data_IF_626444785818
#
_entry.id   IF_626444785818
#
_cell.length_a   1.000
_cell.length_b   1.000
_cell.length_c   1.000
_cell.angle_alpha   90.00
_cell.angle_beta   90.00
_cell.angle_gamma   90.00
#
_symmetry.space_group_name_H-M   'P 1'
#
loop_
_entity.id
_entity.type
_entity.pdbx_description
1 polymer ?
#
# COMPACT_ATOMS: atom_id res chain seq x y z
N UNK A 1 -10.65 6.41 15.44
CA UNK A 1 -8.73 6.49 15.35
C UNK A 1 -8.03 5.36 14.51
N UNK A 2 -7.66 5.52 13.46
CA UNK A 2 -6.87 4.53 12.41
C UNK A 2 -5.62 3.99 13.33
N UNK A 3 -5.72 2.69 13.12
CA UNK A 3 -4.74 1.80 14.07
C UNK A 3 -4.11 1.04 13.62
N UNK A 4 -4.81 0.30 12.14
CA UNK A 4 -4.19 -0.95 11.72
C UNK A 4 -4.12 -0.44 9.82
N UNK A 5 -2.89 -1.11 9.52
CA UNK A 5 -3.04 -0.91 8.26
C UNK A 5 -2.78 -2.77 7.22
N UNK A 6 -2.78 -2.43 6.59
CA UNK A 6 -2.86 -3.55 5.27
C UNK A 6 -1.99 -3.20 4.09
N UNK A 7 -0.98 -4.01 4.04
CA UNK A 7 0.30 -3.77 2.86
C UNK A 7 0.15 -5.53 2.18
N UNK A 8 -0.48 -5.54 0.71
CA UNK A 8 -0.46 -6.76 -0.19
C UNK A 8 0.84 -7.14 -0.43
N UNK A 9 1.30 -7.71 -0.47
CA UNK A 9 2.40 -8.19 -0.61
C UNK A 9 2.65 -9.71 -1.65
N UNK A 10 1.58 -10.13 -1.72
CA UNK A 10 1.32 -11.54 -2.08
C UNK A 10 1.96 -11.77 -3.70
N UNK A 11 1.86 -9.98 -4.43
CA UNK A 11 1.91 -10.50 -6.05
C UNK A 11 3.61 -10.70 -6.53
N UNK A 12 3.08 -11.62 -7.90
CA UNK A 12 4.39 -12.14 -7.70
C UNK A 12 5.56 -11.41 -8.70
N UNK A 13 5.23 -10.11 -8.69
CA UNK A 13 6.58 -8.96 -9.29
C UNK A 13 7.04 -9.17 -10.68
N UNK A 14 6.22 -9.59 -11.52
CA UNK A 14 6.71 -9.78 -12.75
C UNK A 14 7.76 -8.80 -13.78
N UNK A 15 7.15 -7.80 -13.27
CA UNK A 15 7.69 -6.66 -13.93
C UNK A 15 9.26 -6.38 -13.80
N UNK A 16 9.74 -7.12 -12.54
CA UNK A 16 11.40 -7.02 -12.31
C UNK A 16 11.93 -8.39 -12.19
N UNK A 17 11.37 -8.95 -13.18
CA UNK A 17 12.11 -10.56 -13.59
C UNK A 17 13.79 -9.98 -14.51
N UNK A 18 14.70 -11.08 -14.11
CA UNK A 18 14.44 -12.23 -13.58
C UNK A 18 15.02 -12.13 -12.28
N UNK A 19 15.21 -10.82 -11.49
CA UNK A 19 15.35 -10.45 -10.07
C UNK A 19 14.13 -11.35 -9.01
N UNK A 20 12.80 -11.40 -9.40
CA UNK A 20 12.08 -11.67 -8.27
C UNK A 20 11.35 -13.42 -8.67
N UNK A 21 12.16 -13.77 -9.74
CA UNK A 21 12.49 -15.41 -9.93
C UNK A 21 12.87 -15.93 -8.55
N UNK A 22 13.56 -15.22 -7.67
CA UNK A 22 14.73 -15.53 -6.69
C UNK A 22 14.28 -14.48 -5.16
N UNK A 23 13.94 -13.43 -5.60
CA UNK A 23 13.81 -12.28 -4.37
C UNK A 23 12.08 -11.87 -4.46
N UNK A 24 11.95 -11.67 -3.05
CA UNK A 24 10.60 -10.64 -2.98
C UNK A 24 10.89 -9.45 -3.50
N UNK A 25 10.31 -8.86 -4.14
CA UNK A 25 10.70 -7.37 -4.94
C UNK A 25 10.55 -6.17 -3.61
N UNK A 26 9.96 -6.47 -2.62
CA UNK A 26 9.55 -6.04 -1.30
C UNK A 26 11.09 -5.75 -0.50
N UNK A 27 11.69 -6.70 -0.55
CA UNK A 27 13.16 -6.87 -0.14
C UNK A 27 14.55 -6.33 -0.66
N UNK A 28 14.07 -6.08 -2.10
CA UNK A 28 15.23 -5.66 -2.85
C UNK A 28 15.41 -3.80 -2.02
N UNK A 29 16.88 -3.74 -2.25
CA UNK A 29 17.37 -2.53 -1.28
C UNK A 29 17.36 -1.26 -2.20
N UNK A 30 16.75 -0.56 -1.54
CA UNK A 30 16.03 1.14 -1.57
C UNK A 30 17.11 1.89 -1.25
N UNK A 31 18.37 2.82 -1.35
CA UNK A 31 19.42 3.38 -0.78
C UNK A 31 20.21 2.97 0.63
N UNK A 32 20.20 1.43 0.35
CA UNK A 32 20.74 0.79 1.89
C UNK A 32 19.70 0.12 2.72
N UNK A 33 18.76 0.46 2.39
CA UNK A 33 17.81 -0.62 3.27
C UNK A 33 16.36 -0.96 2.60
N UNK A 34 15.59 -2.78 2.81
CA UNK A 34 14.61 -3.15 2.04
C UNK A 34 13.58 -1.99 2.16
N UNK A 35 12.73 -2.05 0.71
CA UNK A 35 11.86 -0.99 0.11
C UNK A 35 10.78 -1.25 1.26
N UNK A 36 10.85 -2.23 2.16
CA UNK A 36 9.41 -2.85 3.03
C UNK A 36 9.45 -1.82 4.32
N UNK A 37 10.80 -1.74 4.47
CA UNK A 37 11.14 -1.19 5.90
C UNK A 37 10.42 0.32 5.93
N UNK A 38 10.39 0.82 4.46
CA UNK A 38 10.21 2.43 3.98
C UNK A 38 8.80 2.64 4.54
N UNK A 39 7.89 1.33 4.42
CA UNK A 39 6.67 1.48 4.53
C UNK A 39 5.76 1.40 5.92
N UNK A 40 6.62 0.37 6.47
CA UNK A 40 6.78 0.18 7.94
C UNK A 40 7.10 1.67 8.74
N UNK A 41 7.89 1.68 8.44
CA UNK A 41 7.97 3.09 9.00
C UNK A 41 6.92 4.32 8.93
N UNK A 42 6.38 4.17 7.72
CA UNK A 42 5.79 5.59 7.02
C UNK A 42 4.43 5.17 7.66
N UNK A 43 3.97 3.67 8.02
CA UNK A 43 2.87 3.42 9.03
C UNK A 43 3.00 3.77 10.85
N UNK A 44 4.17 3.43 11.08
CA UNK A 44 4.41 3.57 12.52
C UNK A 44 4.44 5.32 12.89
N UNK A 45 5.08 6.09 11.72
CA UNK A 45 5.22 7.40 11.97
C UNK A 45 3.91 7.93 11.73
N UNK A 46 3.18 6.83 11.20
CA UNK A 46 1.42 7.57 10.86
C UNK A 46 0.90 7.09 12.17
N UNK A 47 1.20 6.89 13.15
CA UNK A 47 0.70 6.19 14.06
C UNK A 47 -0.49 4.92 14.37
N UNK A 48 0.51 4.08 13.13
CA UNK A 48 -0.47 2.79 13.20
C UNK A 48 0.50 1.84 14.42
N UNK A 49 -0.59 0.82 14.59
CA UNK A 49 -0.19 0.52 15.99
C UNK A 49 -0.21 -1.67 15.50
N UNK A 50 -0.80 -1.75 14.26
CA UNK A 50 -0.59 -3.35 13.91
C UNK A 50 -0.55 -2.96 12.40
N UNK A 51 -0.02 -3.92 11.59
CA UNK A 51 -0.06 -3.60 10.15
C UNK A 51 -0.10 -5.01 9.90
N UNK A 52 -0.93 -5.44 8.85
CA UNK A 52 -0.98 -6.89 8.58
C UNK A 52 -0.98 -6.94 7.03
N UNK A 53 0.67 -8.06 7.10
CA UNK A 53 1.07 -8.46 5.73
C UNK A 53 0.63 -9.53 5.04
N UNK A 54 -0.46 -9.02 3.69
CA UNK A 54 -0.78 -10.42 3.33
C UNK A 54 0.41 -10.62 2.00
N UNK A 55 1.08 -12.16 2.46
CA UNK A 55 1.59 -13.01 1.46
C UNK A 55 1.40 -14.20 0.80
N UNK A 56 1.91 -14.65 -0.23
CA UNK A 56 1.71 -15.71 -0.66
C UNK A 56 3.12 -16.93 -0.27
N UNK A 57 2.33 -18.29 -0.28
CA UNK A 57 3.79 -19.37 0.05
C UNK A 57 5.04 -19.02 -0.62
N UNK A 58 5.22 -18.52 -1.49
CA UNK A 58 6.20 -18.48 -2.16
C UNK A 58 6.81 -16.95 -2.28
N UNK A 59 6.77 -16.37 -0.67
CA UNK A 59 6.91 -15.00 -0.39
C UNK A 59 7.35 -15.25 1.00
N UNK A 60 7.50 -17.07 1.40
CA UNK A 60 7.83 -17.30 3.12
C UNK A 60 8.81 -16.36 3.59
N UNK A 61 9.80 -15.61 2.61
CA UNK A 61 11.40 -15.04 2.90
C UNK A 61 11.11 -13.73 3.53
N UNK A 62 10.03 -13.18 3.07
CA UNK A 62 9.31 -11.66 3.94
C UNK A 62 9.40 -11.95 5.34
N UNK A 63 8.48 -13.36 5.58
CA UNK A 63 8.49 -13.10 7.16
C UNK A 63 9.55 -14.24 7.82
N UNK A 64 10.60 -14.87 6.64
CA UNK A 64 11.76 -14.72 7.31
C UNK A 64 13.12 -13.88 7.68
N UNK A 65 12.60 -12.57 7.33
CA UNK A 65 13.19 -11.55 7.47
C UNK A 65 13.07 -10.65 8.75
N UNK A 66 12.04 -11.02 9.41
CA UNK A 66 11.64 -10.89 10.19
C UNK A 66 11.34 -12.01 11.84
N UNK A 67 11.83 -13.11 11.19
CA UNK A 67 11.78 -14.06 12.22
C UNK A 67 13.23 -14.71 12.09
N UNK A 68 13.97 -14.77 11.74
CA UNK A 68 15.13 -15.16 11.71
C UNK A 68 16.61 -14.90 13.03
N UNK A 69 15.82 -15.54 13.93
CA UNK A 69 15.89 -14.97 15.49
C UNK A 69 17.91 -15.23 15.26
N UNK A 70 18.23 -16.30 15.14
CA UNK A 70 19.09 -17.73 15.26
C UNK A 70 20.32 -16.96 13.90
N UNK A 71 20.07 -16.07 12.97
CA UNK A 71 21.29 -15.89 12.28
C UNK A 71 21.61 -14.81 13.10
N UNK A 72 20.96 -13.78 13.34
CA UNK A 72 21.35 -12.41 14.30
C UNK A 72 22.28 -12.98 15.71
N UNK A 73 21.35 -13.63 16.20
CA UNK A 73 22.11 -14.24 17.52
C UNK A 73 23.15 -14.82 17.40
N UNK A 74 23.40 -15.62 16.65
CA UNK A 74 24.85 -16.36 16.47
C UNK A 74 25.64 -15.55 15.83
N UNK A 75 25.44 -14.29 15.06
CA UNK A 75 26.23 -13.27 14.65
C UNK A 75 26.69 -12.29 16.04
N UNK A 76 25.53 -12.02 16.65
CA UNK A 76 25.76 -11.00 17.65
C UNK A 76 27.28 -11.34 18.74
N UNK A 77 26.80 -12.88 19.10
CA UNK A 77 27.53 -13.70 19.74
C UNK A 77 28.70 -13.66 19.35
N UNK A 78 29.64 -13.77 18.10
CA UNK A 78 30.61 -14.14 17.29
C UNK A 78 31.54 -12.43 17.81
N UNK A 79 30.44 -11.61 17.14
CA UNK A 79 31.06 -10.37 16.50
C UNK A 79 31.33 -9.05 17.63
N UNK A 80 29.80 -9.41 18.58
CA UNK A 80 29.97 -7.74 19.39
C UNK A 80 29.39 -6.99 18.75
N UNK A 81 28.96 -7.07 17.53
CA UNK A 81 28.94 -5.56 16.72
C UNK A 81 27.79 -4.30 16.82
N UNK A 82 28.03 -3.53 17.53
CA UNK A 82 26.69 -2.79 18.14
C UNK A 82 26.20 -2.30 17.16
N UNK A 83 26.40 -2.15 15.57
CA UNK A 83 25.70 -1.74 14.19
C UNK A 83 24.31 -3.15 14.35
N UNK A 84 24.67 -4.22 13.94
CA UNK A 84 23.94 -5.58 14.28
C UNK A 84 23.07 -5.78 15.02
N UNK A 85 23.64 -5.14 16.64
CA UNK A 85 22.43 -5.16 17.58
C UNK A 85 21.59 -4.32 17.11
N UNK A 86 21.49 -2.79 17.22
CA UNK A 86 20.50 -2.30 16.81
C UNK A 86 19.76 -2.45 15.50
N UNK A 87 20.39 -3.04 14.32
CA UNK A 87 19.90 -4.01 13.36
C UNK A 87 18.63 -4.80 13.73
N UNK A 88 19.01 -5.78 14.56
CA UNK A 88 18.55 -6.65 15.29
C UNK A 88 17.40 -6.11 16.38
N UNK A 89 17.42 -5.23 16.97
CA UNK A 89 16.75 -4.84 17.83
C UNK A 89 15.41 -3.61 17.20
N UNK A 90 15.77 -3.34 15.31
CA UNK A 90 14.95 -2.56 14.78
C UNK A 90 13.82 -3.59 14.33
N UNK A 91 14.31 -4.57 13.42
CA UNK A 91 13.72 -5.83 13.54
C UNK A 91 12.70 -6.86 14.09
N UNK A 92 13.05 -6.28 15.46
CA UNK A 92 12.14 -7.18 16.60
C UNK A 92 11.24 -6.13 17.23
N UNK A 93 11.59 -4.61 16.65
CA UNK A 93 10.48 -3.72 17.30
C UNK A 93 9.07 -3.81 16.20
N UNK A 94 9.79 -4.18 14.61
CA UNK A 94 8.66 -4.04 13.58
C UNK A 94 8.15 -5.68 13.88
N UNK A 95 8.44 -6.48 14.64
CA UNK A 95 7.72 -7.81 14.53
C UNK A 95 6.88 -8.07 15.30
N UNK A 96 6.99 -6.66 16.43
CA UNK A 96 5.75 -6.53 17.49
C UNK A 96 4.34 -5.81 16.81
N UNK A 97 4.48 -5.49 15.64
CA UNK A 97 3.34 -4.74 14.96
C UNK A 97 3.20 -5.31 13.75
N UNK A 98 3.75 -6.60 13.13
CA UNK A 98 3.23 -7.39 12.08
C UNK A 98 2.36 -8.64 12.47
N UNK A 99 1.11 -8.83 11.80
CA UNK A 99 0.56 -9.98 11.43
C UNK A 99 0.84 -10.38 9.98
N UNK A 100 0.45 -11.63 10.01
CA UNK A 100 0.89 -12.30 8.67
C UNK A 100 -0.64 -12.85 8.00
N UNK A 101 -1.28 -12.61 6.95
CA UNK A 101 -1.73 -13.45 6.38
C UNK A 101 -1.99 -13.96 4.99
N UNK A 102 -2.41 -15.21 4.32
CA UNK A 102 -1.96 -15.30 3.31
C UNK A 102 -3.17 -15.47 2.51
N UNK A 103 -2.70 -15.20 1.32
CA UNK A 103 -3.46 -15.28 -0.24
C UNK A 103 -2.39 -16.20 -1.32
N UNK A 104 -3.19 -17.25 -1.12
CA UNK A 104 -2.37 -18.38 -1.84
C UNK A 104 -2.34 -18.08 -3.51
N UNK A 105 -3.83 -17.89 -3.70
CA UNK A 105 -3.68 -17.27 -5.41
C UNK A 105 -4.12 -16.21 -5.89
N UNK A 106 -3.28 -15.60 -6.75
CA UNK A 106 -3.25 -13.84 -7.21
C UNK A 106 -4.79 -13.55 -7.61
N UNK A 107 -5.44 -13.72 -6.82
CA UNK A 107 -6.78 -13.04 -7.53
C UNK A 107 -7.20 -11.98 -6.82
N UNK A 108 -6.30 -11.20 -7.14
CA UNK A 108 -6.23 -9.48 -7.04
C UNK A 108 -5.75 -8.67 -5.96
N UNK A 109 -5.98 -7.58 -6.07
CA UNK A 109 -5.62 -6.41 -4.42
C UNK A 109 -6.80 -6.86 -3.77
N UNK A 110 -8.40 -6.66 -4.37
CA UNK A 110 -9.52 -6.74 -3.19
C UNK A 110 -9.84 -8.30 -2.49
N UNK A 111 -9.56 -9.31 -3.32
CA UNK A 111 -9.38 -10.47 -2.81
C UNK A 111 -7.85 -10.56 -1.50
N UNK A 112 -7.43 -9.91 -1.72
CA UNK A 112 -5.76 -9.97 -0.60
C UNK A 112 -6.59 -8.99 0.42
N UNK A 113 -7.26 -7.96 0.21
CA UNK A 113 -7.71 -6.99 1.25
C UNK A 113 -8.99 -7.94 1.83
N UNK A 114 -10.20 -8.71 1.28
CA UNK A 114 -10.72 -9.26 1.69
C UNK A 114 -10.28 -9.83 2.90
N UNK A 115 -9.39 -11.11 2.42
CA UNK A 115 -8.50 -12.29 3.47
C UNK A 115 -8.40 -11.54 4.81
N UNK A 116 -8.30 -10.52 5.00
CA UNK A 116 -8.24 -9.34 6.28
C UNK A 116 -9.01 -9.12 7.16
N UNK A 117 -10.59 -9.15 6.57
CA UNK A 117 -11.78 -9.02 7.29
C UNK A 117 -11.62 -9.19 8.55
N UNK A 118 -11.49 -10.20 9.24
CA UNK A 118 -11.61 -10.96 10.82
C UNK A 118 -10.74 -10.10 11.46
N UNK A 119 -9.82 -9.76 10.90
CA UNK A 119 -8.41 -8.87 11.70
C UNK A 119 -9.02 -7.54 11.86
N UNK A 120 -9.48 -6.56 11.31
CA UNK A 120 -9.79 -5.07 10.72
C UNK A 120 -10.74 -4.99 12.50
N UNK A 121 -10.56 -4.07 13.15
CA UNK A 121 -11.34 -3.91 13.97
C UNK A 121 -11.92 -2.26 13.86
N UNK A 122 -11.31 -2.10 13.55
CA UNK A 122 -11.10 0.12 13.38
C UNK A 122 -12.59 0.21 12.03
N UNK A 123 -13.18 1.21 12.28
CA UNK A 123 -14.24 1.55 11.02
C UNK A 123 -13.43 2.07 9.80
N UNK A 124 -11.86 2.51 10.10
CA UNK A 124 -11.18 3.00 8.87
C UNK A 124 -9.78 2.06 9.31
N UNK A 125 -9.05 1.72 7.86
CA UNK A 125 -8.18 1.20 8.24
C UNK A 125 -7.28 2.21 7.01
N UNK A 126 -5.45 1.66 7.15
CA UNK A 126 -4.46 2.33 6.32
C UNK A 126 -4.34 0.97 4.78
N UNK A 127 -4.37 1.22 4.07
CA UNK A 127 -4.14 0.17 2.96
C UNK A 127 -3.17 0.77 2.43
N UNK A 128 -1.66 0.23 2.00
CA UNK A 128 -0.29 0.27 1.61
C UNK A 128 -0.18 -0.19 0.10
N UNK A 129 -0.05 0.24 -1.11
CA UNK A 129 0.68 -0.47 -1.81
C UNK A 129 2.45 -0.41 -1.74
N UNK A 130 2.99 -1.89 -1.69
CA UNK A 130 4.38 -1.74 -1.39
C UNK A 130 5.61 -1.23 -2.28
N UNK A 131 4.91 -0.88 -3.49
CA UNK A 131 5.47 -0.68 -5.15
C UNK A 131 5.11 0.78 -5.05
N UNK A 132 4.74 1.31 -4.29
CA UNK A 132 4.52 3.02 -4.44
C UNK A 132 5.40 3.99 -3.60
N UNK A 133 6.02 4.13 -3.40
CA UNK A 133 7.09 4.62 -2.12
C UNK A 133 7.05 6.34 -2.23
N UNK A 134 6.47 7.01 -1.13
CA UNK A 134 6.65 8.84 -0.95
C UNK A 134 7.64 8.62 0.05
N UNK A 135 8.44 9.39 -0.48
CA UNK A 135 9.82 9.78 0.83
C UNK A 135 9.90 11.12 0.70
N UNK A 136 10.39 11.47 1.65
CA UNK A 136 10.20 12.93 2.27
C UNK A 136 9.73 13.27 2.72
N UNK A 137 8.56 13.07 3.30
CA UNK A 137 7.26 13.31 3.99
C UNK A 137 6.31 12.49 3.78
N UNK A 138 5.82 12.09 5.16
CA UNK A 138 5.23 10.94 5.42
C UNK A 138 3.68 11.41 4.80
N UNK A 139 3.23 10.59 3.88
CA UNK A 139 1.57 10.55 2.73
C UNK A 139 0.92 10.28 3.85
N UNK A 140 0.59 9.20 4.24
CA UNK A 140 -0.29 7.78 5.29
C UNK A 140 -0.20 9.21 6.63
N UNK A 141 0.47 9.65 7.29
CA UNK A 141 -0.01 10.68 8.13
C UNK A 141 -0.98 12.01 7.79
N UNK A 142 -0.56 12.72 6.38
CA UNK A 142 -1.34 13.95 5.85
C UNK A 142 -2.52 13.40 5.59
N UNK A 143 -2.51 11.89 5.35
CA UNK A 143 -3.85 11.46 4.39
C UNK A 143 -5.33 11.56 6.34
N UNK A 144 -4.55 10.65 6.88
CA UNK A 144 -5.03 10.60 8.84
C UNK A 144 -5.89 12.08 8.77
N UNK A 145 -5.11 13.19 8.74
CA UNK A 145 -5.38 14.67 9.13
C UNK A 145 -6.33 14.63 8.17
N UNK A 146 -6.17 14.62 7.06
CA UNK A 146 -7.53 15.14 5.71
C UNK A 146 -8.77 14.11 6.38
N UNK A 147 -8.64 13.01 6.75
CA UNK A 147 -9.69 11.99 7.03
C UNK A 147 -10.65 12.76 8.48
N UNK A 148 -9.65 13.26 9.49
CA UNK A 148 -9.87 13.88 10.52
C UNK A 148 -11.06 14.48 10.49
N UNK A 149 -10.56 15.98 9.57
CA UNK A 149 -10.91 16.98 9.07
C UNK A 149 -12.36 16.46 7.91
N UNK A 150 -11.99 15.92 7.25
CA UNK A 150 -13.29 15.73 6.46
C UNK A 150 -14.48 15.22 6.82
N UNK A 151 -14.00 13.87 7.48
CA UNK A 151 -14.47 12.83 7.98
C UNK A 151 -14.99 11.74 6.75
N UNK A 152 -14.02 11.62 5.38
CA UNK A 152 -14.15 11.16 4.61
C UNK A 152 -12.95 10.03 4.14
N UNK A 153 -13.35 8.94 3.24
CA UNK A 153 -12.17 8.17 2.71
C UNK A 153 -11.68 8.89 1.92
N UNK A 154 -10.08 8.66 2.32
CA UNK A 154 -9.09 9.55 1.28
C UNK A 154 -8.05 8.12 0.56
N UNK A 155 -7.84 8.85 -0.76
CA UNK A 155 -7.05 8.01 -1.56
C UNK A 155 -6.10 9.37 -1.93
N UNK A 156 -4.79 8.94 -1.69
CA UNK A 156 -3.47 9.70 -2.56
C UNK A 156 -3.67 9.97 -4.08
N UNK A 157 -3.43 10.89 -4.10
CA UNK A 157 -2.85 11.76 -5.44
C UNK A 157 -1.60 12.20 -6.09
N UNK A 158 -1.69 12.22 -7.12
CA UNK A 158 -0.54 12.41 -8.04
C UNK A 158 -0.69 13.42 -9.12
N UNK A 159 -0.12 14.70 -9.31
CA UNK A 159 -0.39 15.07 -11.05
C UNK A 159 0.57 14.34 -11.92
N UNK A 160 -0.09 13.92 -12.92
CA UNK A 160 1.21 12.97 -13.77
C UNK A 160 0.82 13.58 -15.22
N UNK A 161 1.88 13.26 -16.27
CA UNK A 161 2.16 14.22 -17.38
C UNK A 161 0.97 13.19 -18.03
N UNK A 162 0.23 14.42 -18.81
CA UNK A 162 -1.39 13.77 -19.79
C UNK A 162 -0.81 12.37 -20.60
N UNK A 163 0.33 12.30 -21.41
CA UNK A 163 0.75 11.22 -22.47
C UNK A 163 1.03 10.37 -21.42
N UNK A 164 1.03 10.21 -20.03
CA UNK A 164 1.31 8.98 -19.16
C UNK A 164 0.33 8.63 -18.49
N UNK A 165 -1.09 8.94 -18.76
CA UNK A 165 -1.97 8.77 -17.62
C UNK A 165 -2.97 7.57 -17.88
N UNK A 166 -2.57 6.61 -18.92
CA UNK A 166 -2.78 5.67 -19.35
C UNK A 166 -2.09 4.59 -18.12
N UNK A 167 -1.09 4.76 -18.07
CA UNK A 167 -0.76 3.70 -16.88
C UNK A 167 -1.09 3.68 -15.57
N UNK A 168 -1.90 4.48 -15.37
CA UNK A 168 -2.68 4.97 -13.89
C UNK A 168 -4.32 4.44 -13.61
N UNK A 169 -4.61 4.50 -13.12
CA UNK A 169 -6.18 4.51 -11.81
C UNK A 169 -5.82 6.39 -11.96
N UNK A 170 -7.00 6.70 -13.01
CA UNK A 170 -7.32 8.22 -13.00
C UNK A 170 -8.39 8.96 -12.10
N UNK A 171 -8.35 9.49 -11.33
CA UNK A 171 -9.37 10.61 -10.45
C UNK A 171 -10.78 10.98 -11.28
N UNK A 172 -11.87 10.87 -11.75
CA UNK A 172 -13.31 11.83 -12.00
C UNK A 172 -13.27 12.98 -10.91
N UNK A 173 -12.49 13.79 -10.46
CA UNK A 173 -12.74 14.64 -9.23
C UNK A 173 -13.91 15.58 -9.66
N UNK A 174 -14.27 15.94 -8.21
CA UNK A 174 -15.79 16.75 -8.40
C UNK A 174 -15.23 17.76 -7.47
N UNK A 175 -15.98 18.61 -6.61
CA UNK A 175 -15.42 20.43 -5.75
C UNK A 175 -13.76 20.00 -4.96
N UNK A 176 -13.19 20.70 -5.05
CA UNK A 176 -11.80 21.33 -4.64
C UNK A 176 -12.46 21.43 -3.12
N UNK A 177 -11.79 21.05 -2.34
CA UNK A 177 -12.62 21.19 -0.49
C UNK A 177 -11.20 22.22 0.00
N UNK A 178 -10.11 22.16 -0.41
CA UNK A 178 -9.20 22.99 0.47
C UNK A 178 -7.65 22.87 -0.79
N UNK A 179 -6.55 23.11 -0.45
CA UNK A 179 -5.53 23.14 -1.37
C UNK A 179 -4.93 22.03 -1.50
N UNK A 180 -5.13 20.73 -0.67
CA UNK A 180 -4.41 19.33 -1.53
C UNK A 180 -5.41 18.54 -1.74
N UNK A 181 -6.54 18.74 -1.24
CA UNK A 181 -7.68 17.70 -1.29
C UNK A 181 -9.17 18.14 -2.11
N UNK A 182 -9.62 17.03 -3.19
CA UNK A 182 -10.93 17.20 -3.87
C UNK A 182 -11.82 16.18 -3.75
N UNK A 183 -12.73 16.29 -3.97
CA UNK A 183 -14.25 15.18 -3.77
C UNK A 183 -13.71 14.34 -4.93
N UNK A 184 -14.17 12.96 -5.02
CA UNK A 184 -13.71 11.96 -5.69
C UNK A 184 -15.40 11.60 -6.45
N UNK A 185 -15.71 11.63 -7.80
CA UNK A 185 -16.83 11.42 -8.05
C UNK A 185 -16.36 10.05 -8.84
N UNK A 186 -15.36 9.36 -9.24
CA UNK A 186 -14.97 8.02 -9.69
C UNK A 186 -13.33 8.02 -9.81
N UNK A 187 -13.29 6.83 -10.10
CA UNK A 187 -11.94 6.27 -10.87
C UNK A 187 -12.21 5.42 -12.21
N UNK A 188 -11.25 5.84 -13.58
CA UNK A 188 -10.89 5.32 -14.33
C UNK A 188 -9.78 4.46 -14.42
N UNK A 189 -10.21 3.20 -15.10
CA UNK A 189 -8.57 2.03 -14.88
C UNK A 189 -8.02 2.48 -16.18
N UNK A 190 -6.48 3.04 -16.19
CA UNK A 190 -5.68 2.58 -17.08
C UNK A 190 -6.38 3.83 -18.57
N UNK A 191 -7.45 4.99 -18.51
CA UNK A 191 -7.85 5.16 -19.41
C UNK A 191 -7.30 5.48 -20.60
N UNK A 192 -7.52 5.58 -21.91
CA UNK A 192 -6.90 6.45 -22.61
C UNK A 192 -6.57 7.61 -22.41
N UNK A 193 -5.50 8.53 -23.40
CA UNK A 193 -5.55 10.19 -23.01
C UNK A 193 -6.77 10.60 -23.13
N UNK A 194 -7.44 10.51 -24.09
CA UNK A 194 -8.91 10.97 -24.92
C UNK A 194 -9.90 11.21 -23.53
N UNK A 195 -9.75 9.79 -23.29
CA UNK A 195 -10.41 9.31 -22.54
C UNK A 195 -10.72 9.80 -20.55
N UNK A 196 -9.31 10.26 -20.37
CA UNK A 196 -9.09 10.32 -19.34
C UNK A 196 -9.66 11.74 -18.58
N UNK A 197 -10.14 11.18 -17.39
CA UNK A 197 -10.83 12.35 -16.54
C UNK A 197 -10.58 13.87 -16.50
N UNK A 198 -9.13 13.60 -15.71
CA UNK A 198 -8.16 14.69 -15.34
C UNK A 198 -6.46 13.87 -15.95
N UNK A 199 -6.07 14.53 -15.07
CA UNK A 199 -4.10 13.85 -15.00
C UNK A 199 -4.00 14.38 -13.03
N UNK A 200 -5.03 14.01 -12.31
CA UNK A 200 -4.49 13.41 -10.86
C UNK A 200 -4.62 11.80 -10.85
N UNK A 201 -3.66 10.81 -10.79
CA UNK A 201 -3.30 9.74 -10.72
C UNK A 201 -3.64 8.86 -9.54
N UNK A 202 -3.96 7.71 -9.19
CA UNK A 202 -4.05 7.42 -7.68
C UNK A 202 -3.15 6.58 -7.57
N UNK A 203 -2.38 6.86 -6.47
CA UNK A 203 -1.48 6.26 -5.99
C UNK A 203 -1.47 5.49 -4.70
N UNK A 204 -0.31 4.17 -4.42
CA UNK A 204 -1.31 3.12 -3.45
C UNK A 204 -1.27 3.52 -1.94
N UNK A 205 -1.84 4.76 -1.74
CA UNK A 205 -2.17 5.02 -0.23
C UNK A 205 -3.51 5.14 -0.08
N UNK A 206 -4.56 4.45 1.00
CA UNK A 206 -5.97 4.50 0.78
C UNK A 206 -6.19 4.53 2.39
N UNK A 207 -7.05 5.35 2.83
CA UNK A 207 -7.76 5.23 3.65
C UNK A 207 -9.20 4.73 3.24
N UNK A 208 -9.69 3.61 4.18
CA UNK A 208 -10.63 2.71 3.37
C UNK A 208 -11.80 2.34 4.74
N UNK A 209 -12.73 2.44 4.38
CA UNK A 209 -14.13 2.46 5.34
C UNK A 209 -14.07 0.62 5.72
N UNK A 210 -14.57 0.36 6.74
CA UNK A 210 -15.00 -1.35 6.84
C UNK A 210 -15.36 -1.80 6.25
N UNK A 211 -16.47 -0.86 6.19
CA UNK A 211 -17.79 -1.51 4.72
C UNK A 211 -17.24 -2.11 3.30
N UNK A 212 -15.69 -1.77 2.69
CA UNK A 212 -15.13 -1.99 1.86
C UNK A 212 -15.27 -3.77 1.56
N UNK A 213 -15.53 -4.56 2.65
CA UNK A 213 -15.47 -5.80 3.40
C UNK A 213 -16.79 -6.68 2.58
N UNK A 214 -17.75 -5.50 2.39
CA UNK A 214 -19.52 -6.19 2.18
C UNK A 214 -19.13 -6.15 0.51
N UNK A 215 -18.95 -4.94 -0.31
CA UNK A 215 -18.55 -4.83 -1.33
C UNK A 215 -17.47 -5.82 -1.82
N UNK A 216 -16.38 -6.65 -1.39
CA UNK A 216 -15.63 -7.53 -1.98
C UNK A 216 -16.54 -8.83 -1.71
N UNK A 217 -17.27 -9.10 -0.86
CA UNK A 217 -17.49 -10.09 -0.73
C UNK A 217 -18.66 -10.88 -1.95
N UNK A 218 -19.45 -9.95 -2.76
CA UNK A 218 -20.07 -9.97 -3.49
C UNK A 218 -19.54 -9.60 -5.07
N UNK A 219 -18.37 -9.43 -5.17
CA UNK A 219 -17.72 -9.21 -6.54
C UNK A 219 -16.97 -10.17 -7.11
N UNK A 220 -17.87 -9.91 -8.27
CA UNK A 220 -17.15 -10.97 -9.55
C UNK A 220 -16.10 -10.19 -9.80
N UNK A 221 -15.02 -11.21 -10.44
CA UNK A 221 -13.92 -11.45 -10.81
C UNK A 221 -13.71 -9.91 -12.42
N UNK A 222 -12.91 -9.44 -12.22
CA UNK A 222 -13.55 -8.77 -13.39
C UNK A 222 -12.12 -8.69 -14.26
N UNK A 223 -11.37 -7.46 -15.02
CA UNK A 223 -10.57 -7.40 -15.86
C UNK A 223 -9.47 -8.66 -15.56
N UNK A 224 -9.03 -9.33 -16.68
CA UNK A 224 -7.58 -10.57 -16.05
C UNK A 224 -8.22 -11.44 -15.00
N UNK A 225 -9.59 -11.78 -14.61
CA UNK A 225 -9.80 -12.46 -13.46
C UNK A 225 -9.44 -12.31 -12.45
N UNK A 226 -8.86 -11.15 -11.96
CA UNK A 226 -8.83 -10.54 -10.69
C UNK A 226 -9.90 -9.61 -9.85
N UNK A 227 -9.82 -9.70 -8.69
CA UNK A 227 -10.83 -8.58 -7.89
C UNK A 227 -9.77 -7.38 -7.44
N UNK A 228 -10.51 -6.20 -8.10
CA UNK A 228 -9.95 -5.08 -8.17
C UNK A 228 -10.25 -4.37 -6.87
N UNK A 229 -9.48 -3.42 -6.20
CA UNK A 229 -9.61 -2.70 -4.56
C UNK A 229 -10.71 -1.28 -5.61
N UNK A 230 -10.26 -1.37 -6.38
CA UNK A 230 -10.93 -0.19 -6.90
C UNK A 230 -12.05 -0.01 -7.76
N UNK A 231 -12.66 -1.26 -7.80
CA UNK A 231 -13.92 -1.73 -8.16
C UNK A 231 -15.00 -1.55 -7.06
N UNK A 232 -14.72 -1.77 -6.12
CA UNK A 232 -15.51 -2.02 -4.70
C UNK A 232 -15.09 -0.43 -4.11
N UNK A 233 -14.44 0.82 -4.49
CA UNK A 233 -14.21 1.49 -3.79
C UNK A 233 -15.12 2.60 -4.86
N UNK A 234 -15.40 1.71 -6.21
CA UNK A 234 -16.30 2.97 -7.17
C UNK A 234 -17.60 2.38 -6.52
N UNK A 235 -18.26 1.48 -6.44
CA UNK A 235 -19.73 0.82 -5.63
C UNK A 235 -19.87 1.53 -4.58
N UNK A 236 -18.52 1.54 -3.16
CA UNK A 236 -19.02 3.29 -2.25
C UNK A 236 -19.42 4.46 -2.79
N UNK A 237 -18.25 4.91 -3.44
CA UNK A 237 -18.95 6.10 -4.09
C UNK A 237 -20.23 6.03 -5.15
N UNK A 238 -20.46 5.10 -5.62
CA UNK A 238 -22.50 4.89 -5.97
C UNK A 238 -22.65 4.73 -5.24
N UNK A 239 -22.74 4.62 -4.22
CA UNK A 239 -23.85 4.39 -2.88
C UNK A 239 -23.51 5.77 -1.77
N UNK A 240 -22.52 6.65 -2.51
CA UNK A 240 -22.80 8.28 -1.73
C UNK A 240 -21.80 8.05 -0.78
N UNK A 241 -20.71 7.42 -0.65
CA UNK A 241 -19.44 6.96 0.56
C UNK A 241 -19.17 8.23 0.03
N UNK A 242 -18.42 9.00 1.16
CA UNK A 242 -17.76 10.65 0.63
C UNK A 242 -15.92 9.72 0.51
N UNK A 243 -15.81 9.79 -1.07
CA UNK A 243 -13.88 9.59 -1.09
C UNK A 243 -13.52 11.32 -1.64
N UNK A 244 -12.22 11.22 -0.58
CA UNK A 244 -11.38 12.32 -1.25
C UNK A 244 -9.65 12.01 -2.16
N UNK A 245 -9.71 12.53 -3.04
CA UNK A 245 -8.31 12.30 -3.71
C UNK A 245 -7.35 13.54 -2.41
N UNK A 246 -6.36 13.15 -1.90
CA UNK A 246 -5.26 13.98 -1.12
C UNK A 246 -3.74 14.29 -1.89
N UNK A 247 -3.73 15.41 -2.53
CA UNK A 247 -2.73 15.51 -3.21
C UNK A 247 -1.25 15.51 -1.70
N UNK A 248 -0.58 14.50 -2.16
CA UNK A 248 0.53 14.50 -1.03
C UNK A 248 1.69 15.33 -1.56
N UNK A 249 2.48 15.77 -0.48
CA UNK A 249 3.39 16.29 -0.72
C UNK A 249 5.11 14.98 -0.21
N UNK A 250 6.05 15.21 -0.89
CA UNK A 250 6.87 14.43 -0.57
C UNK A 250 7.17 14.13 -2.24
N UNK A 251 8.36 12.81 -2.58
CA UNK A 251 8.88 12.58 -4.20
C UNK A 251 8.25 10.95 -3.79
N UNK A 252 7.25 10.68 -4.99
CA UNK A 252 7.22 9.35 -5.41
C UNK A 252 8.18 8.57 -6.19
N UNK A 253 8.37 7.49 -6.11
CA UNK A 253 9.33 6.41 -6.00
C UNK A 253 8.47 4.98 -6.54
N UNK A 254 8.82 5.00 -8.06
CA UNK A 254 7.54 3.67 -8.76
C UNK A 254 8.76 2.53 -8.63
N UNK A 255 8.46 1.57 -7.34
CA UNK A 255 9.40 0.76 -7.14
C UNK A 255 8.70 -0.52 -7.85
N UNK A 256 8.05 -0.33 -8.64
CA UNK A 256 7.55 -1.77 -9.47
C UNK A 256 7.95 -1.80 -10.69
N UNK A 257 9.06 -1.22 -11.22
CA UNK A 257 9.47 -1.14 -12.39
C UNK A 257 10.83 -1.29 -11.78
N UNK A 258 12.23 -1.62 -13.29
CA UNK A 258 13.33 -1.82 -12.77
C UNK A 258 13.79 0.00 -12.64
N UNK A 259 13.16 0.69 -13.35
CA UNK A 259 12.88 2.43 -13.89
C UNK A 259 13.23 2.82 -12.85
N UNK A 260 12.49 2.51 -11.77
CA UNK A 260 11.94 3.19 -10.22
C UNK A 260 13.19 2.92 -9.36
N UNK A 261 13.83 1.99 -9.82
CA UNK A 261 15.38 1.68 -8.84
C UNK A 261 16.69 2.52 -8.84
N UNK A 262 16.56 3.20 -10.39
CA UNK A 262 17.66 3.71 -10.88
C UNK A 262 17.42 5.70 -10.77
#
# INVERSE_FOLDING_TARGET
MIKQAIIPLAGLGTRLLPLTSVFAKELLPINGKPGLEYIIEECIDAGIHEIIFIISKKKEMIKKYFYNDRFYKDIIKKKKDLRIIEEYKKILRYRKKIKFVYQDKPKGTGDAVFKTKKFIKDKYFLMLLPDDLIIKKNCSKSMIRSHKILKASVMASMSVNKKTVSRWGIFNLGKKLNKTDYLIKGVVEKPTIKKAPSNKAVIGRYILPKSIFSKLLNMKTGKGGEIHITDAIQSLINENEKFVAHNFLGKYLDCGTLKGYI
#
